data_IF_720484225601
#
_entry.id   IF_720484225601
#
_cell.length_a   1.000
_cell.length_b   1.000
_cell.length_c   1.000
_cell.angle_alpha   90.00
_cell.angle_beta   90.00
_cell.angle_gamma   90.00
#
_symmetry.space_group_name_H-M   'P 1'
#
loop_
_entity.id
_entity.type
_entity.pdbx_description
1 polymer ?
#
# COMPACT_ATOMS: atom_id res chain seq x y z
N UNK A 1 0.80 -8.37 23.59
CA UNK A 1 1.70 -7.83 24.75
C UNK A 1 1.29 -7.11 25.30
N UNK A 2 1.83 -6.83 26.87
CA UNK A 2 1.29 -5.80 27.61
C UNK A 2 1.66 -4.68 27.58
N UNK A 3 1.12 -3.66 27.94
CA UNK A 3 1.77 -2.38 27.97
C UNK A 3 3.30 -2.41 28.63
N UNK A 4 3.18 -3.07 29.46
CA UNK A 4 4.92 -3.19 29.86
C UNK A 4 5.55 -3.97 29.39
N UNK A 5 5.02 -4.73 28.39
CA UNK A 5 5.83 -5.32 27.08
C UNK A 5 6.43 -4.85 26.53
N UNK A 6 5.23 -3.91 25.70
CA UNK A 6 5.45 -2.82 24.89
C UNK A 6 6.12 -1.93 24.93
N UNK A 7 6.45 -1.70 26.16
CA UNK A 7 7.48 -0.42 26.31
C UNK A 7 8.62 -0.88 26.89
N UNK A 8 9.31 -2.15 27.21
CA UNK A 8 10.16 -2.43 27.31
C UNK A 8 10.69 -2.89 25.75
N UNK A 9 9.85 -3.41 24.83
CA UNK A 9 10.32 -3.72 23.62
C UNK A 9 10.58 -2.09 22.92
N UNK A 10 9.81 -1.29 22.89
CA UNK A 10 9.99 -0.09 22.42
C UNK A 10 11.67 1.03 22.93
N UNK A 11 11.90 0.49 24.06
CA UNK A 11 13.11 1.02 24.57
C UNK A 11 13.97 0.54 23.90
N UNK A 12 13.95 -0.98 23.42
CA UNK A 12 14.84 -2.13 22.99
C UNK A 12 14.88 -1.25 21.70
N UNK A 13 14.14 -0.93 20.86
CA UNK A 13 14.20 -0.57 19.63
C UNK A 13 14.94 0.93 19.29
N UNK A 14 14.33 1.99 20.52
CA UNK A 14 14.93 2.60 20.71
C UNK A 14 16.52 3.42 20.71
N UNK A 15 16.89 2.14 21.31
CA UNK A 15 18.52 1.73 21.56
C UNK A 15 19.14 1.16 20.51
N UNK A 16 18.47 0.26 19.60
CA UNK A 16 19.12 0.17 18.64
C UNK A 16 18.92 1.24 17.62
N UNK A 17 17.94 1.97 17.72
CA UNK A 17 18.21 3.26 16.20
C UNK A 17 18.97 3.55 17.17
N UNK A 18 19.50 4.37 18.21
CA UNK A 18 20.62 5.03 18.65
C UNK A 18 22.15 4.50 17.89
N UNK A 19 22.01 3.47 17.44
CA UNK A 19 23.53 3.05 17.16
C UNK A 19 22.99 2.68 15.92
N UNK A 20 22.09 2.75 14.70
CA UNK A 20 21.87 2.48 13.55
C UNK A 20 20.41 3.51 12.92
N UNK A 21 21.14 4.74 13.44
CA UNK A 21 19.74 5.76 12.82
C UNK A 21 20.09 5.58 11.04
N UNK A 22 20.91 5.59 10.47
CA UNK A 22 21.12 5.96 9.04
C UNK A 22 20.61 3.90 8.56
N UNK A 23 19.80 3.17 9.05
CA UNK A 23 19.61 2.30 8.67
C UNK A 23 17.36 2.04 8.49
N UNK A 24 16.99 2.58 7.44
CA UNK A 24 15.70 2.55 7.19
C UNK A 24 15.06 1.17 7.36
N UNK A 25 15.44 -0.25 7.66
CA UNK A 25 15.12 -0.99 7.90
C UNK A 25 14.47 -0.90 9.42
N UNK A 26 15.15 -0.52 10.47
CA UNK A 26 15.10 -0.17 11.76
C UNK A 26 13.92 0.65 11.78
N UNK A 27 14.06 1.32 11.21
CA UNK A 27 12.56 2.77 11.28
C UNK A 27 11.56 1.91 10.61
N UNK A 28 11.60 1.46 10.01
CA UNK A 28 10.42 0.73 9.28
C UNK A 28 9.78 -0.61 10.28
N UNK A 29 10.45 -1.43 11.08
CA UNK A 29 10.15 -2.42 11.77
C UNK A 29 9.49 -1.53 12.76
N UNK A 30 10.35 -0.56 13.55
CA UNK A 30 9.84 0.16 14.30
C UNK A 30 8.54 1.01 13.86
N UNK A 31 8.30 1.63 12.99
CA UNK A 31 7.10 2.05 12.56
C UNK A 31 5.97 0.88 12.28
N UNK A 32 6.10 -0.35 12.20
CA UNK A 32 5.36 -1.29 12.43
C UNK A 32 5.10 -2.14 13.60
N UNK A 33 5.70 -2.43 14.16
CA UNK A 33 5.65 -2.57 15.65
C UNK A 33 5.15 -1.50 16.04
N UNK A 34 4.52 0.07 15.89
CA UNK A 34 4.23 0.70 16.61
C UNK A 34 2.09 0.62 16.32
N UNK A 35 2.81 0.62 14.61
CA UNK A 35 1.31 0.14 14.26
C UNK A 35 0.64 -1.10 14.48
N UNK A 36 1.72 -1.98 14.69
CA UNK A 36 0.72 -3.53 15.33
C UNK A 36 0.01 -3.13 16.91
N UNK A 37 0.91 -2.56 17.51
CA UNK A 37 0.66 -1.76 19.15
C UNK A 37 -0.99 -1.44 18.96
N UNK A 38 -1.09 -0.20 18.31
CA UNK A 38 -2.13 0.43 18.00
C UNK A 38 -3.44 -0.09 17.81
N UNK A 39 -3.46 -0.66 16.86
CA UNK A 39 -4.86 -1.72 16.35
C UNK A 39 -5.09 -2.90 17.22
N UNK A 40 -3.93 -3.37 18.03
CA UNK A 40 -4.11 -4.85 18.91
C UNK A 40 -4.16 -4.25 20.69
N UNK A 41 -4.48 -3.21 20.71
CA UNK A 41 -4.38 -2.64 21.61
C UNK A 41 -5.48 -2.04 22.75
N UNK A 42 -6.59 -2.45 23.05
CA UNK A 42 -7.85 -1.93 23.53
C UNK A 42 -7.84 -0.75 24.13
N UNK A 43 -8.76 -0.08 24.53
CA UNK A 43 -8.09 0.92 25.73
C UNK A 43 -7.38 1.86 25.68
N UNK A 44 -6.78 2.59 24.45
CA UNK A 44 -5.63 3.44 24.13
C UNK A 44 -6.93 5.07 24.26
N UNK A 45 -6.65 5.80 25.10
CA UNK A 45 -7.03 7.39 25.23
C UNK A 45 -6.62 7.85 23.07
N UNK A 46 -7.56 8.92 23.09
CA UNK A 46 -7.44 9.66 21.72
C UNK A 46 -6.19 10.38 21.27
N UNK A 47 -5.70 10.81 22.90
CA UNK A 47 -4.20 11.64 22.74
C UNK A 47 -3.15 10.51 22.62
N UNK A 48 -3.10 9.11 22.91
CA UNK A 48 -2.05 8.14 22.76
C UNK A 48 -2.42 7.83 21.53
N UNK A 49 -3.30 7.49 20.68
CA UNK A 49 -3.71 7.24 19.34
C UNK A 49 -3.21 8.20 18.20
N UNK A 50 -3.33 9.24 18.96
CA UNK A 50 -2.61 10.24 17.88
C UNK A 50 -1.41 10.22 18.17
N UNK A 51 -0.51 10.04 19.22
CA UNK A 51 0.43 10.28 19.33
C UNK A 51 1.45 8.69 18.65
N UNK A 52 0.71 7.49 18.68
CA UNK A 52 1.10 6.65 17.94
C UNK A 52 0.66 7.42 16.69
N UNK A 53 -0.06 7.31 15.99
CA UNK A 53 -0.27 8.22 14.71
C UNK A 53 1.54 8.70 14.39
N UNK A 54 1.24 10.00 14.97
CA UNK A 54 2.69 10.79 14.57
C UNK A 54 3.99 10.35 14.50
N UNK A 55 3.94 8.95 15.37
CA UNK A 55 5.39 7.97 15.75
C UNK A 55 5.33 7.22 14.24
N UNK A 56 4.59 6.51 13.88
CA UNK A 56 4.23 5.70 12.98
C UNK A 56 4.73 6.77 11.46
N UNK A 57 4.01 7.69 11.28
CA UNK A 57 4.22 8.57 10.08
C UNK A 57 5.27 8.87 10.12
N UNK A 58 5.89 9.15 11.45
CA UNK A 58 7.90 10.19 11.53
C UNK A 58 8.60 8.99 10.94
N UNK A 59 8.28 7.45 11.70
CA UNK A 59 9.23 7.03 11.47
C UNK A 59 9.20 6.24 9.98
N UNK A 60 8.08 6.53 9.10
CA UNK A 60 8.05 5.70 7.67
C UNK A 60 9.18 7.02 6.84
N UNK A 61 8.51 8.52 7.36
CA UNK A 61 9.38 9.40 6.59
C UNK A 61 10.37 9.10 6.47
N UNK A 62 11.19 8.44 7.61
CA UNK A 62 12.68 8.63 7.61
C UNK A 62 13.12 7.35 7.33
N UNK A 63 12.70 6.45 7.03
CA UNK A 63 12.92 4.84 6.46
C UNK A 63 12.76 5.43 4.97
N UNK A 64 11.87 6.34 4.24
CA UNK A 64 11.72 6.57 3.00
C UNK A 64 12.93 7.52 2.79
N UNK A 65 13.20 8.56 3.53
CA UNK A 65 14.29 9.56 3.06
C UNK A 65 15.75 8.43 3.31
N UNK A 66 16.09 7.88 4.36
CA UNK A 66 17.11 6.88 3.37
C UNK A 66 17.32 5.50 2.90
N UNK A 67 16.20 5.33 2.10
CA UNK A 67 16.22 4.44 0.73
C UNK A 67 15.10 4.56 0.41
N UNK A 68 15.25 5.73 -0.40
CA UNK A 68 14.32 6.43 -1.29
C UNK A 68 13.93 5.47 -2.99
N UNK A 69 14.88 4.45 -3.24
CA UNK A 69 14.45 3.38 -4.12
C UNK A 69 14.08 2.25 -3.30
N UNK A 70 13.61 2.06 -2.16
CA UNK A 70 13.08 0.92 -1.56
C UNK A 70 10.96 1.09 -1.47
N UNK A 71 10.57 -0.01 -2.74
CA UNK A 71 9.39 0.38 -3.02
C UNK A 71 8.24 -0.11 -1.58
N UNK A 72 8.88 -1.19 -1.08
CA UNK A 72 8.20 -1.84 0.53
C UNK A 72 7.64 -0.29 1.33
N UNK A 73 9.09 0.34 1.73
CA UNK A 73 8.25 1.06 2.54
C UNK A 73 7.59 1.90 2.15
N UNK A 74 7.44 2.75 1.25
CA UNK A 74 6.09 3.51 0.29
C UNK A 74 4.95 2.67 0.38
N UNK A 75 4.86 1.62 0.11
CA UNK A 75 3.72 0.90 0.62
C UNK A 75 3.04 0.58 1.86
N UNK A 76 3.95 0.52 2.86
CA UNK A 76 4.14 0.00 3.95
C UNK A 76 3.15 1.53 4.63
N UNK A 77 4.23 2.66 4.01
CA UNK A 77 3.65 4.01 4.33
C UNK A 77 2.35 4.66 3.67
N UNK A 78 1.93 3.78 2.68
CA UNK A 78 0.22 4.13 2.36
C UNK A 78 -0.33 3.35 3.03
N UNK A 79 -0.38 2.04 3.40
CA UNK A 79 -0.86 1.60 3.69
C UNK A 79 -1.53 2.20 5.13
N UNK A 80 -0.42 2.68 6.39
CA UNK A 80 -0.19 3.02 7.37
C UNK A 80 -1.19 4.69 7.26
N UNK A 81 -0.99 5.26 6.27
CA UNK A 81 -1.80 6.24 5.85
C UNK A 81 -3.39 6.31 5.48
N UNK A 82 -3.66 4.91 4.78
CA UNK A 82 -5.00 4.61 4.63
C UNK A 82 -5.41 4.33 6.05
N UNK A 83 -4.97 3.87 6.97
CA UNK A 83 -5.49 3.31 7.96
C UNK A 83 -5.66 4.28 8.94
N UNK A 84 -5.32 5.56 8.97
CA UNK A 84 -5.56 6.60 9.44
C UNK A 84 -6.65 7.57 8.86
N UNK A 85 -6.90 6.94 7.81
CA UNK A 85 -8.02 7.97 6.45
C UNK A 85 -7.68 9.21 6.06
N UNK A 86 -5.66 9.31 5.80
CA UNK A 86 -5.46 9.72 5.02
C UNK A 86 -4.97 9.82 3.41
N UNK A 87 -5.88 10.53 2.97
CA UNK A 87 -5.86 10.12 1.65
C UNK A 87 -5.27 11.28 0.79
N UNK A 88 -4.23 12.16 0.92
CA UNK A 88 -3.70 13.32 0.99
C UNK A 88 -2.47 13.36 -0.11
N UNK A 89 -1.79 14.34 -0.67
CA UNK A 89 -0.64 14.34 -1.26
C UNK A 89 0.36 13.37 -1.04
N UNK A 90 0.92 13.15 0.30
CA UNK A 90 1.74 12.10 0.52
C UNK A 90 1.33 10.92 0.40
N UNK A 91 -0.08 10.29 0.66
CA UNK A 91 -0.47 8.74 0.44
C UNK A 91 -0.65 8.59 -1.47
N UNK A 92 -1.10 9.60 -2.15
CA UNK A 92 -0.81 9.45 -3.54
C UNK A 92 0.44 9.59 -3.76
N UNK A 93 1.28 10.24 -3.57
CA UNK A 93 3.00 10.00 -3.77
C UNK A 93 3.53 8.89 -3.35
N UNK A 94 3.07 8.04 -2.54
CA UNK A 94 3.73 6.79 -1.69
C UNK A 94 3.43 5.73 -2.56
N UNK A 95 1.71 6.19 -2.99
CA UNK A 95 1.47 5.12 -3.45
C UNK A 95 1.60 4.63 -4.90
N UNK A 96 1.87 5.72 -5.63
CA UNK A 96 2.17 5.84 -7.04
C UNK A 96 3.82 5.68 -6.88
N UNK A 97 4.73 5.87 -5.69
CA UNK A 97 6.09 5.74 -5.83
C UNK A 97 6.31 4.21 -5.59
N UNK A 98 5.24 3.32 -4.61
CA UNK A 98 5.38 2.27 -4.13
C UNK A 98 5.88 1.14 -5.50
N UNK A 99 4.41 1.61 -6.46
CA UNK A 99 4.00 0.64 -7.86
C UNK A 99 5.07 1.01 -8.59
N UNK A 100 5.57 2.37 -9.02
CA UNK A 100 6.90 2.82 -10.15
C UNK A 100 8.29 2.09 -9.43
N UNK A 101 8.25 1.68 -8.45
CA UNK A 101 10.26 1.11 -8.03
C UNK A 101 9.46 -0.11 -7.91
N UNK A 102 8.46 -0.51 -7.63
CA UNK A 102 7.97 -2.53 -7.08
C UNK A 102 6.94 -3.07 -8.34
N UNK A 103 6.96 -2.26 -9.73
CA UNK A 103 6.05 -2.95 -10.54
C UNK A 103 5.69 -4.31 -10.59
N UNK A 104 6.65 -5.39 -10.66
CA UNK A 104 6.30 -6.76 -10.58
C UNK A 104 6.46 -7.48 -9.49
N UNK A 105 6.53 -6.23 -7.99
CA UNK A 105 6.27 -7.11 -6.50
C UNK A 105 5.22 -7.66 -5.90
N UNK A 106 4.48 -8.61 -6.13
CA UNK A 106 3.57 -9.11 -5.61
C UNK A 106 2.83 -8.09 -4.60
N UNK A 107 3.74 -8.20 -3.28
CA UNK A 107 3.24 -7.18 -2.31
C UNK A 107 2.56 -5.66 -3.19
N UNK A 108 3.62 -5.20 -3.84
CA UNK A 108 3.12 -3.53 -4.05
C UNK A 108 2.18 -3.66 -4.76
N UNK A 109 1.80 -4.77 -6.01
CA UNK A 109 1.20 -4.96 -6.51
C UNK A 109 -0.69 -5.21 -6.27
N UNK A 110 -0.41 -6.12 -4.74
CA UNK A 110 -2.13 -5.90 -3.81
C UNK A 110 -1.89 -5.09 -3.55
N UNK A 111 -0.98 -4.13 -2.43
CA UNK A 111 -1.05 -3.05 -1.71
C UNK A 111 -1.94 -1.75 -2.98
N UNK A 112 -1.21 -1.32 -3.97
CA UNK A 112 -1.58 -0.77 -5.02
C UNK A 112 -3.30 -0.97 -5.35
N UNK A 113 -3.60 -1.95 -5.34
CA UNK A 113 -5.19 -2.86 -5.98
C UNK A 113 -6.10 -2.60 -4.88
N UNK A 114 -5.85 -2.85 -3.78
CA UNK A 114 -6.05 -2.74 -2.32
C UNK A 114 -6.55 -1.16 -2.29
N UNK A 115 -5.48 -0.79 -2.05
CA UNK A 115 -5.72 0.62 -1.23
C UNK A 115 -6.11 1.56 -2.42
N UNK A 116 -6.31 1.32 -4.08
CA UNK A 116 -6.00 2.58 -5.34
C UNK A 116 -7.58 2.34 -5.44
N UNK A 117 -8.29 0.86 -5.46
CA UNK A 117 -9.29 0.79 -5.57
C UNK A 117 -10.44 1.09 -3.99
N UNK A 118 -10.07 0.87 -3.33
CA UNK A 118 -10.77 1.49 -2.33
C UNK A 118 -10.81 2.95 -2.36
N UNK A 119 -10.15 3.79 -2.77
CA UNK A 119 -9.83 5.19 -2.70
C UNK A 119 -10.07 5.72 -3.99
N UNK A 120 -10.36 4.91 -5.21
CA UNK A 120 -10.45 5.41 -6.55
C UNK A 120 -11.13 6.45 -6.58
N UNK A 121 -12.27 7.30 -6.16
CA UNK A 121 -13.12 8.36 -6.26
C UNK A 121 -11.98 9.85 -5.73
N UNK A 122 -10.91 9.33 -4.69
CA UNK A 122 -9.81 9.95 -4.21
C UNK A 122 -9.20 10.34 -4.61
N UNK A 123 -8.33 9.35 -6.01
CA UNK A 123 -7.42 9.85 -6.78
C UNK A 123 -7.20 10.45 -7.91
N UNK A 124 -6.79 11.38 -8.28
CA UNK A 124 -6.30 11.83 -9.49
C UNK A 124 -6.28 10.84 -10.67
N UNK A 125 -6.63 11.05 -11.57
CA UNK A 125 -6.70 10.50 -12.68
C UNK A 125 -5.04 9.81 -12.93
N UNK A 126 -4.38 10.12 -13.02
CA UNK A 126 -3.17 9.44 -12.98
C UNK A 126 -2.88 8.96 -12.34
N UNK A 127 -3.26 8.64 -10.77
CA UNK A 127 -3.24 7.95 -9.86
C UNK A 127 -4.43 6.50 -10.30
N UNK A 128 -5.39 6.91 -10.79
CA UNK A 128 -6.12 5.57 -11.31
C UNK A 128 -5.48 5.06 -12.44
N UNK A 129 -5.19 5.63 -12.80
CA UNK A 129 -3.93 5.13 -14.38
C UNK A 129 -3.10 3.90 -13.90
N UNK A 130 -2.23 4.43 -12.75
CA UNK A 130 -1.69 3.55 -11.83
C UNK A 130 -2.08 2.17 -11.42
N UNK A 131 -2.99 2.71 -11.26
CA UNK A 131 -4.04 1.39 -10.07
C UNK A 131 -4.17 0.54 -11.69
N UNK A 132 -4.51 1.22 -12.75
CA UNK A 132 -5.19 0.20 -13.44
C UNK A 132 -3.78 -0.24 -14.66
N UNK A 133 -2.81 0.28 -14.63
CA UNK A 133 -2.33 -0.52 -15.08
C UNK A 133 -1.38 -1.51 -13.85
N UNK A 134 -1.69 -1.43 -12.60
CA UNK A 134 -1.35 -2.66 -11.96
C UNK A 134 -2.45 -3.91 -12.12
N UNK A 135 -3.58 -3.55 -12.19
CA UNK A 135 -4.63 -4.67 -12.53
C UNK A 135 -4.40 -5.32 -14.72
N UNK A 136 -4.05 -4.52 -14.83
CA UNK A 136 -3.44 -5.14 -16.45
C UNK A 136 -2.53 -5.60 -15.85
N UNK A 137 -1.53 -5.93 -14.82
CA UNK A 137 -0.51 -6.55 -14.83
C UNK A 137 -1.05 -7.81 -14.40
N UNK A 138 -1.38 -7.72 -13.32
CA UNK A 138 -1.79 -9.38 -12.88
C UNK A 138 -2.93 -9.78 -13.95
N UNK A 139 -3.53 -9.50 -14.82
CA UNK A 139 -3.89 -10.18 -15.83
C UNK A 139 -3.00 -11.10 -16.78
N UNK A 140 -1.96 -9.92 -17.29
CA UNK A 140 -1.03 -10.26 -18.45
C UNK A 140 0.47 -10.85 -18.19
N UNK A 141 0.20 -10.99 -16.59
CA UNK A 141 1.59 -11.65 -16.34
C UNK A 141 1.90 -12.74 -16.85
N UNK A 142 3.17 -12.87 -16.88
CA UNK A 142 4.03 -14.32 -17.21
C UNK A 142 4.66 -15.24 -16.01
N UNK A 143 3.64 -15.52 -15.59
CA UNK A 143 4.16 -16.69 -14.61
C UNK A 143 3.70 -17.87 -15.01
N UNK A 144 3.92 -18.86 -13.92
CA UNK A 144 3.07 -20.36 -14.51
C UNK A 144 1.64 -20.20 -14.27
N UNK A 145 0.66 -21.34 -14.51
CA UNK A 145 -0.91 -20.80 -15.12
C UNK A 145 -1.39 -20.54 -13.34
N UNK A 146 -0.91 -21.73 -12.93
CA UNK A 146 -1.37 -21.57 -11.15
C UNK A 146 -1.30 -19.88 -10.53
N UNK A 147 -0.06 -19.20 -10.99
CA UNK A 147 0.12 -17.92 -10.44
C UNK A 147 -0.49 -17.10 -10.96
N UNK A 148 -0.56 -17.44 -12.62
CA UNK A 148 -1.32 -16.41 -13.60
C UNK A 148 -2.95 -16.43 -12.83
N UNK A 149 -3.54 -17.32 -12.62
CA UNK A 149 -5.08 -17.42 -11.98
C UNK A 149 -5.38 -17.24 -10.67
N UNK A 150 -4.49 -17.08 -9.89
CA UNK A 150 -4.20 -16.39 -8.39
C UNK A 150 -4.18 -14.74 -8.55
N UNK A 151 -3.31 -14.52 -9.63
CA UNK A 151 -3.09 -12.69 -9.61
C UNK A 151 -4.38 -12.08 -9.99
N UNK A 152 -4.73 -12.74 -11.48
CA UNK A 152 -6.06 -12.49 -11.89
C UNK A 152 -7.15 -12.56 -11.38
N UNK A 153 -7.38 -13.84 -10.61
CA UNK A 153 -8.56 -13.46 -9.03
C UNK A 153 -8.38 -12.98 -8.43
N UNK A 154 -7.71 -12.37 -7.62
CA UNK A 154 -6.90 -11.60 -7.17
C UNK A 154 -7.51 -9.82 -7.46
N UNK A 155 -7.18 -9.81 -8.23
CA UNK A 155 -7.24 -8.30 -9.10
C UNK A 155 -9.02 -7.78 -9.50
N UNK A 156 -9.50 -8.93 -10.12
CA UNK A 156 -10.23 -8.74 -11.11
C UNK A 156 -11.97 -9.03 -9.55
N UNK A 157 -11.36 -9.75 -8.63
CA UNK A 157 -12.39 -9.61 -7.48
C UNK A 157 -12.13 -8.96 -7.44
N UNK A 158 -11.05 -8.09 -6.82
CA UNK A 158 -11.58 -6.29 -5.97
C UNK A 158 -11.62 -5.71 -7.10
N UNK A 159 -11.63 -5.56 -8.11
CA UNK A 159 -11.98 -4.64 -9.14
C UNK A 159 -13.95 -4.95 -9.62
N UNK A 160 -14.50 -5.96 -8.83
CA UNK A 160 -15.27 -6.36 -8.99
C UNK A 160 -15.97 -5.52 -8.03
N UNK A 161 -15.74 -6.57 -6.42
CA UNK A 161 -16.08 -5.50 -5.57
C UNK A 161 -16.34 -3.99 -5.05
N UNK A 162 -15.57 -3.42 -5.63
CA UNK A 162 -15.39 -1.87 -5.86
C UNK A 162 -15.58 -2.00 -6.72
N UNK A 163 -16.90 -2.23 -7.85
CA UNK A 163 -17.53 -2.06 -9.09
C UNK A 163 -17.07 -0.95 -10.22
N UNK A 164 -15.33 -0.76 -10.11
CA UNK A 164 -14.44 -0.23 -10.72
C UNK A 164 -14.44 -0.62 -12.38
N UNK A 165 -14.92 -1.70 -12.89
CA UNK A 165 -14.93 -2.16 -13.97
C UNK A 165 -14.77 -1.37 -15.25
N UNK A 166 -15.62 -0.78 -15.49
CA UNK A 166 -15.73 -0.03 -16.73
C UNK A 166 -14.33 1.09 -16.17
N UNK A 167 -14.34 1.89 -15.07
CA UNK A 167 -13.28 2.81 -14.82
C UNK A 167 -12.15 2.50 -15.10
N UNK A 168 -11.61 1.16 -14.74
CA UNK A 168 -10.39 0.55 -14.78
C UNK A 168 -9.93 0.12 -16.44
N UNK A 169 -10.91 -0.45 -16.77
CA UNK A 169 -10.69 -1.26 -18.26
C UNK A 169 -11.03 0.20 -19.54
N UNK A 170 -11.37 1.81 -18.75
CA UNK A 170 -11.15 3.00 -19.62
C UNK A 170 -9.74 3.36 -19.47
N UNK A 171 -8.72 2.79 -18.53
CA UNK A 171 -7.40 3.03 -18.39
C UNK A 171 -6.57 2.22 -19.00
N UNK A 172 -6.97 1.10 -19.42
CA UNK A 172 -6.16 -0.06 -19.62
C UNK A 172 -5.82 0.06 -21.35
N UNK A 173 -4.82 -0.72 -21.88
CA UNK A 173 -4.36 -1.01 -22.75
C UNK A 173 -5.21 -2.20 -23.47
N UNK A 174 -5.39 -2.20 -24.66
CA UNK A 174 -6.07 -3.33 -25.72
C UNK A 174 -6.18 -4.55 -25.09
N UNK A 175 -4.71 -4.87 -24.87
CA UNK A 175 -4.56 -6.09 -24.38
C UNK A 175 -5.02 -6.34 -22.73
N UNK A 176 -4.21 -5.73 -21.99
CA UNK A 176 -5.25 -5.33 -20.59
C UNK A 176 -6.78 -5.79 -20.96
N UNK A 177 -7.50 -4.98 -21.68
CA UNK A 177 -8.62 -4.83 -22.10
C UNK A 177 -9.29 -6.28 -22.39
N UNK A 178 -8.55 -7.04 -23.20
CA UNK A 178 -9.16 -8.37 -23.97
C UNK A 178 -8.85 -9.49 -22.78
N UNK A 179 -7.50 -9.68 -22.22
CA UNK A 179 -7.58 -10.55 -20.75
C UNK A 179 -8.28 -10.12 -19.44
N UNK A 180 -8.85 -9.23 -19.26
CA UNK A 180 -9.54 -8.50 -18.08
C UNK A 180 -11.24 -9.05 -18.32
N UNK A 181 -11.66 -9.25 -19.84
CA UNK A 181 -12.93 -9.53 -20.42
C UNK A 181 -13.88 -8.01 -20.22
N UNK A 182 -12.98 -6.67 -20.02
CA UNK A 182 -14.01 -5.72 -20.40
C UNK A 182 -15.24 -5.38 -21.45
N UNK A 183 -15.81 -4.97 -21.03
CA UNK A 183 -17.15 -4.47 -21.65
C UNK A 183 -16.69 -3.99 -22.77
N UNK A 184 -17.15 -4.52 -24.15
CA UNK A 184 -16.93 -3.81 -25.67
C UNK A 184 -17.92 -3.05 -25.26
N UNK A 185 -17.16 -1.80 -26.09
CA UNK A 185 -17.78 -0.39 -25.87
C UNK A 185 -18.11 -0.88 -27.52
N UNK A 186 -19.99 -0.98 -27.46
CA UNK A 186 -20.57 -0.58 -29.02
C UNK A 186 -20.56 0.79 -29.33
N UNK A 187 -19.85 1.50 -30.53
CA UNK A 187 -20.17 2.49 -30.90
C UNK A 187 -21.72 2.70 -30.82
N UNK A 188 -22.62 3.49 -30.20
CA UNK A 188 -23.87 3.91 -30.03
C UNK A 188 -23.23 4.84 -31.30
#
# INVERSE_FOLDING_TARGET
ITDSQYQELRQKHQQILSFTHYNGDFWTSFAQMQFWYLYNTPQLTLKQQLQFKDNILSAYRTAISLRPTWPYTFADFAVAKANFGEYDAEFIEALNKANQLGARESYVIHTTLELGLATWDKLPISSQKVVANAVERSVTWQLNDRLNQKERIFALSLVGYYQKLTDVCALMTTVGQQKSNCPTTKPS
#
